data_IF_591736989857
#
_entry.id   IF_591736989857
#
_cell.length_a   1.000
_cell.length_b   1.000
_cell.length_c   1.000
_cell.angle_alpha   90.00
_cell.angle_beta   90.00
_cell.angle_gamma   90.00
#
_symmetry.space_group_name_H-M   'P 1'
#
loop_
_entity.id
_entity.type
_entity.pdbx_description
1 polymer ?
#
# COMPACT_ATOMS: atom_id res chain seq x y z
N UNK A 1 23.76 -8.24 -9.22
CA UNK A 1 23.77 -7.46 -8.45
C UNK A 1 23.64 -8.11 -7.14
N UNK A 2 24.82 -8.15 -6.23
CA UNK A 2 25.12 -8.75 -4.65
C UNK A 2 23.92 -8.01 -3.68
N UNK A 3 23.13 -8.71 -2.82
CA UNK A 3 22.39 -8.00 -1.63
C UNK A 3 23.74 -7.05 -0.70
N UNK A 4 24.57 -7.14 -0.99
CA UNK A 4 25.29 -5.68 -0.24
C UNK A 4 25.86 -4.52 -0.92
N UNK A 5 24.82 -4.12 -1.95
CA UNK A 5 24.86 -3.19 -2.91
C UNK A 5 23.71 -2.26 -2.76
N UNK A 6 22.66 -2.20 -1.73
CA UNK A 6 21.83 -1.52 -1.24
C UNK A 6 21.82 -1.04 0.03
N UNK A 7 20.83 0.05 0.50
CA UNK A 7 20.07 0.84 -0.26
C UNK A 7 21.43 1.64 -1.51
N UNK A 8 20.42 2.19 -2.53
CA UNK A 8 21.17 2.53 -3.42
C UNK A 8 20.59 3.82 -4.47
N UNK A 9 21.12 4.92 -4.03
CA UNK A 9 20.57 6.03 -5.16
C UNK A 9 20.71 5.59 -6.41
N UNK A 10 19.43 5.29 -7.85
CA UNK A 10 19.09 5.29 -9.23
C UNK A 10 18.32 6.51 -9.72
N UNK A 11 18.25 7.27 -8.89
CA UNK A 11 17.90 8.75 -9.61
C UNK A 11 18.02 9.96 -8.74
N UNK A 12 18.03 11.23 -8.97
CA UNK A 12 18.01 12.19 -7.90
C UNK A 12 16.96 12.48 -6.41
N UNK A 13 15.81 11.61 -7.13
CA UNK A 13 15.18 11.33 -5.86
C UNK A 13 14.39 9.92 -5.75
N UNK A 14 14.99 8.80 -6.11
CA UNK A 14 14.96 7.59 -6.22
C UNK A 14 16.38 6.66 -5.66
N UNK A 15 15.66 5.86 -4.54
CA UNK A 15 16.45 5.27 -3.70
C UNK A 15 15.88 3.73 -3.90
N UNK A 16 16.64 3.05 -4.18
CA UNK A 16 17.01 1.45 -4.45
C UNK A 16 16.88 0.74 -3.06
N UNK A 17 16.33 -0.32 -2.85
CA UNK A 17 16.30 -0.58 -1.24
C UNK A 17 16.71 -2.40 -1.22
N UNK A 18 16.11 -2.74 -3.15
CA UNK A 18 16.12 -4.29 -3.09
C UNK A 18 15.78 -4.31 -4.17
N UNK A 19 16.56 -5.52 -5.02
CA UNK A 19 16.12 -5.72 -6.67
C UNK A 19 15.45 -6.94 -7.09
N UNK A 20 14.96 -7.88 -5.45
CA UNK A 20 14.15 -8.66 -5.51
C UNK A 20 13.94 -9.08 -4.07
N UNK A 21 12.32 -8.99 -4.23
CA UNK A 21 11.73 -8.01 -4.71
C UNK A 21 12.19 -6.75 -5.28
N UNK A 22 11.21 -6.08 -6.11
CA UNK A 22 11.96 -4.77 -6.01
C UNK A 22 11.32 -3.80 -5.23
N UNK A 23 12.32 -3.19 -4.46
CA UNK A 23 12.04 -2.27 -3.47
C UNK A 23 12.36 -0.77 -3.52
N UNK A 24 11.25 0.15 -3.70
CA UNK A 24 12.10 1.46 -3.69
C UNK A 24 11.28 2.27 -3.27
N UNK A 25 11.95 3.60 -2.61
CA UNK A 25 11.06 4.97 -2.59
C UNK A 25 11.94 6.04 -3.37
N UNK A 26 10.59 7.31 -3.85
CA UNK A 26 10.44 8.20 -4.69
C UNK A 26 10.64 9.09 -3.62
N UNK A 27 11.28 10.11 -3.37
CA UNK A 27 11.25 10.76 -2.34
C UNK A 27 10.23 12.12 -2.80
N UNK A 28 9.72 12.93 -1.92
CA UNK A 28 9.59 14.52 -2.18
C UNK A 28 8.42 14.01 -3.56
N UNK A 29 7.58 12.59 -3.55
CA UNK A 29 6.96 12.63 -4.65
C UNK A 29 5.37 13.38 -4.66
N UNK A 30 4.77 13.23 -3.60
CA UNK A 30 3.86 14.51 -2.96
C UNK A 30 4.42 15.82 -2.38
N UNK A 31 3.41 16.92 -2.81
CA UNK A 31 3.73 18.11 -1.95
C UNK A 31 2.76 18.43 -0.74
N UNK A 32 3.08 18.95 -0.09
CA UNK A 32 1.99 19.16 1.40
C UNK A 32 0.50 19.35 1.06
N UNK A 33 0.20 19.71 -0.04
CA UNK A 33 -1.45 20.15 -0.46
C UNK A 33 -1.73 18.82 -1.10
N UNK A 34 -0.72 17.94 -1.66
CA UNK A 34 -1.64 16.44 -1.84
C UNK A 34 -1.54 16.03 -0.98
N UNK A 35 -0.64 15.79 0.26
CA UNK A 35 -0.83 15.16 1.43
C UNK A 35 -1.91 15.51 2.20
N UNK A 36 -1.96 16.58 2.31
CA UNK A 36 -3.51 17.29 3.10
C UNK A 36 -4.95 17.18 2.18
N UNK A 37 -4.76 16.64 1.09
CA UNK A 37 -5.83 16.83 0.46
C UNK A 37 -6.40 15.23 0.85
N UNK A 38 -5.21 13.64 0.45
CA UNK A 38 -5.94 12.43 0.99
C UNK A 38 -6.54 12.55 2.85
N UNK A 39 -5.53 13.17 3.21
CA UNK A 39 -6.71 13.34 4.47
C UNK A 39 -7.85 14.17 4.78
N UNK A 40 -7.71 15.28 3.78
CA UNK A 40 -8.85 15.89 4.11
C UNK A 40 -10.23 15.20 3.59
N UNK A 41 -9.92 14.67 2.28
CA UNK A 41 -11.21 13.57 1.83
C UNK A 41 -11.24 12.45 2.84
N UNK A 42 -10.25 12.00 3.71
CA UNK A 42 -11.38 10.51 4.05
C UNK A 42 -10.85 10.90 6.00
N UNK A 43 -10.83 11.88 6.50
CA UNK A 43 -10.24 11.83 8.15
C UNK A 43 -11.53 11.34 8.74
N UNK A 44 -13.07 11.90 8.26
CA UNK A 44 -14.07 11.95 9.06
C UNK A 44 -14.71 10.72 8.29
N UNK A 45 -14.40 10.01 6.99
CA UNK A 45 -14.81 8.48 6.99
C UNK A 45 -14.36 7.33 7.18
N UNK A 46 -13.20 7.63 8.55
CA UNK A 46 -12.41 6.56 9.18
C UNK A 46 -13.18 5.89 10.07
N UNK A 47 -13.00 4.44 10.06
CA UNK A 47 -13.41 3.50 11.05
C UNK A 47 -12.54 2.16 11.01
N UNK A 48 -12.86 1.47 12.53
CA UNK A 48 -11.70 0.90 13.04
C UNK A 48 -11.25 -0.03 12.30
N UNK A 49 -10.02 0.09 11.47
CA UNK A 49 -9.58 -1.61 10.83
C UNK A 49 -10.11 -2.92 10.87
N UNK A 50 -10.79 -3.75 10.30
CA UNK A 50 -11.12 -5.03 10.27
C UNK A 50 -9.79 -5.80 9.11
N UNK A 51 -9.16 -7.21 10.11
CA UNK A 51 -8.56 -8.01 9.53
C UNK A 51 -9.52 -9.20 9.46
N UNK A 52 -9.48 -9.62 7.51
CA UNK A 52 -10.60 -10.17 7.47
C UNK A 52 -9.79 -11.69 8.21
N UNK A 53 -10.17 -12.50 8.88
CA UNK A 53 -10.35 -13.99 9.23
C UNK A 53 -10.61 -14.89 8.57
N UNK A 54 -10.74 -16.14 8.54
CA UNK A 54 -11.63 -17.56 8.29
C UNK A 54 -13.22 -17.34 8.98
N UNK A 55 -13.09 -16.64 10.35
CA UNK A 55 -13.98 -16.85 11.69
C UNK A 55 -14.58 -15.96 11.93
N UNK A 56 -15.16 -14.84 11.20
CA UNK A 56 -15.67 -12.93 11.16
C UNK A 56 -14.59 -11.94 10.98
N UNK A 57 -15.68 -11.32 10.42
CA UNK A 57 -14.61 -9.64 11.18
C UNK A 57 -14.46 -9.43 12.59
N UNK A 58 -13.39 -10.24 12.72
CA UNK A 58 -12.56 -9.53 14.46
C UNK A 58 -11.71 -8.35 14.40
N UNK A 59 -11.87 -7.57 14.55
CA UNK A 59 -10.83 -6.73 15.72
C UNK A 59 -9.94 -7.47 15.91
N UNK A 60 -8.26 -7.59 14.67
CA UNK A 60 -7.33 -8.66 15.05
C UNK A 60 -6.60 -7.50 15.81
N UNK A 61 -5.93 -7.91 17.20
CA UNK A 61 -4.76 -7.88 17.64
C UNK A 61 -3.42 -7.49 16.88
N UNK A 62 -3.48 -8.07 15.50
CA UNK A 62 -2.47 -7.50 14.93
C UNK A 62 -2.63 -6.55 13.88
N UNK A 63 -3.81 -5.84 14.26
CA UNK A 63 -3.40 -4.48 13.37
C UNK A 63 -4.70 -3.59 14.01
N UNK A 64 -3.64 -2.26 14.76
CA UNK A 64 -4.59 -1.35 15.61
C UNK A 64 -4.54 0.15 14.56
N UNK A 65 -5.34 0.30 13.85
CA UNK A 65 -5.42 1.48 12.52
C UNK A 65 -7.01 1.47 12.29
N UNK A 66 -7.11 2.76 11.71
CA UNK A 66 -8.27 3.51 11.45
C UNK A 66 -8.42 3.69 9.95
N UNK A 67 -9.03 3.07 9.31
CA UNK A 67 -9.04 3.01 7.51
C UNK A 67 -10.30 3.46 6.83
N UNK A 68 -10.06 4.05 5.95
CA UNK A 68 -11.29 4.12 4.58
C UNK A 68 -10.93 4.23 3.13
N UNK A 69 -11.74 4.01 2.28
CA UNK A 69 -11.78 3.78 1.00
C UNK A 69 -11.98 5.20 0.14
N UNK A 70 -11.04 5.89 -0.36
CA UNK A 70 -11.09 6.89 -1.14
C UNK A 70 -11.13 6.33 -2.94
N UNK A 71 -12.22 6.75 -3.79
CA UNK A 71 -11.54 6.80 -5.15
C UNK A 71 -10.68 7.69 -5.89
N UNK A 72 -10.80 7.39 -6.56
CA UNK A 72 -9.34 8.21 -7.70
C UNK A 72 -9.78 9.75 -8.11
N UNK A 73 -11.09 9.50 -8.41
CA UNK A 73 -12.00 10.46 -8.70
C UNK A 73 -12.66 11.23 -7.67
N UNK A 74 -12.23 11.26 -6.11
CA UNK A 74 -13.10 11.82 -5.27
C UNK A 74 -12.64 13.38 -5.62
N UNK A 75 -11.42 13.84 -5.92
CA UNK A 75 -11.30 15.44 -6.69
C UNK A 75 -10.09 15.08 -7.65
N UNK A 76 -10.09 16.60 -7.84
CA UNK A 76 -8.78 16.87 -8.91
C UNK A 76 -7.28 16.41 -9.07
N UNK A 77 -7.02 16.30 -7.47
CA UNK A 77 -5.94 16.14 -7.09
C UNK A 77 -5.94 14.75 -6.76
N UNK A 78 -6.43 13.59 -6.14
CA UNK A 78 -6.10 12.55 -5.92
C UNK A 78 -6.09 11.96 -7.66
N UNK A 79 -6.91 12.29 -8.38
CA UNK A 79 -6.71 11.79 -10.01
C UNK A 79 -5.76 11.97 -10.41
N UNK A 80 -5.47 12.77 -10.57
CA UNK A 80 -3.50 13.64 -11.09
C UNK A 80 -2.78 12.82 -10.24
N UNK A 81 -2.81 12.48 -8.98
CA UNK A 81 -1.91 11.68 -8.41
C UNK A 81 -1.48 10.11 -8.70
N UNK A 82 -3.02 9.48 -9.39
CA UNK A 82 -3.65 8.19 -9.45
C UNK A 82 -2.62 8.55 -10.67
N UNK A 83 -2.99 8.96 -11.75
CA UNK A 83 -1.94 9.50 -13.07
C UNK A 83 -0.42 9.27 -12.73
N UNK A 84 0.25 9.93 -11.75
CA UNK A 84 1.63 9.77 -12.13
C UNK A 84 2.02 8.42 -11.03
N UNK A 85 1.08 7.98 -10.29
CA UNK A 85 1.73 6.40 -9.86
C UNK A 85 1.29 6.05 -10.57
N UNK A 86 0.26 5.63 -11.27
CA UNK A 86 0.27 5.05 -12.78
C UNK A 86 1.06 5.06 -13.55
N UNK A 87 2.07 5.75 -14.44
CA UNK A 87 2.64 6.25 -14.78
C UNK A 87 4.40 5.64 -14.51
N UNK A 88 4.22 6.17 -12.87
CA UNK A 88 6.08 5.59 -12.10
C UNK A 88 5.93 4.06 -12.35
N UNK A 89 5.13 3.52 -12.04
CA UNK A 89 4.59 1.98 -11.89
C UNK A 89 4.66 1.06 -13.66
N UNK A 90 4.31 1.56 -14.33
CA UNK A 90 4.14 1.18 -15.81
C UNK A 90 3.08 0.15 -15.90
N UNK A 91 1.98 0.65 -14.71
CA UNK A 91 0.45 0.07 -14.89
C UNK A 91 -0.66 1.13 -14.98
N UNK A 92 -1.86 0.36 -16.11
CA UNK A 92 -2.90 1.31 -16.18
C UNK A 92 -3.35 1.40 -14.50
N UNK A 93 -4.32 3.19 -14.67
CA UNK A 93 -4.86 2.96 -13.43
C UNK A 93 -6.12 1.99 -12.80
N UNK A 94 -6.90 1.30 -13.94
CA UNK A 94 -7.90 0.62 -14.61
C UNK A 94 -7.64 -1.06 -13.40
N UNK A 95 -6.09 -0.95 -13.41
CA UNK A 95 -5.55 -2.05 -11.97
C UNK A 95 -5.50 -1.66 -11.16
N UNK A 96 -5.71 -0.37 -10.90
CA UNK A 96 -5.55 0.13 -9.12
C UNK A 96 -6.99 -0.23 -8.38
N UNK A 97 -6.85 -0.86 -7.14
CA UNK A 97 -7.57 -0.73 -5.97
C UNK A 97 -8.41 0.75 -5.83
N UNK A 98 -9.32 0.91 -5.11
CA UNK A 98 -8.88 2.33 -4.35
C UNK A 98 -8.30 2.31 -3.53
N UNK A 99 -7.75 3.96 -3.38
CA UNK A 99 -7.29 4.10 -2.04
C UNK A 99 -7.34 3.28 -0.88
N UNK A 100 -6.57 3.29 -0.09
CA UNK A 100 -7.10 3.21 1.52
C UNK A 100 -6.34 3.66 2.20
N UNK A 101 -6.64 5.07 2.77
CA UNK A 101 -6.30 5.96 3.75
C UNK A 101 -6.16 5.16 5.25
N UNK A 102 -5.22 5.62 5.83
CA UNK A 102 -5.25 4.53 6.99
C UNK A 102 -4.35 5.51 8.38
N UNK A 103 -4.91 5.73 8.90
CA UNK A 103 -4.85 6.07 10.08
C UNK A 103 -4.12 5.40 11.83
N UNK A 104 -3.15 5.53 12.29
CA UNK A 104 -2.69 5.11 13.22
C UNK A 104 -2.68 6.10 14.47
N UNK A 105 -3.17 5.96 15.72
CA UNK A 105 -2.54 5.87 16.44
C UNK A 105 -1.20 6.23 17.36
N UNK A 106 -1.07 7.22 18.39
CA UNK A 106 0.30 6.28 19.25
C UNK A 106 0.02 4.73 19.46
N UNK A 107 1.15 3.92 19.84
CA UNK A 107 1.12 2.39 19.60
C UNK A 107 0.58 1.72 18.43
N UNK A 108 0.06 2.63 17.25
CA UNK A 108 -0.83 1.65 16.19
C UNK A 108 0.45 1.00 15.51
N UNK A 109 0.19 -0.34 14.94
CA UNK A 109 0.55 -1.13 14.53
C UNK A 109 0.03 -1.95 13.78
N UNK A 110 0.67 -2.70 12.17
CA UNK A 110 0.27 -3.44 11.36
C UNK A 110 1.34 -4.80 11.16
N UNK A 111 1.13 -6.00 12.09
CA UNK A 111 1.95 -6.95 12.17
C UNK A 111 2.78 -7.19 11.12
N UNK A 112 3.53 -8.40 10.32
CA UNK A 112 3.79 -8.13 9.75
C UNK A 112 2.63 -9.46 8.77
N UNK A 113 2.82 -9.26 7.27
CA UNK A 113 1.72 -9.65 6.59
C UNK A 113 2.11 -9.31 5.26
N UNK A 114 1.36 -10.55 3.99
CA UNK A 114 1.77 -10.17 2.94
C UNK A 114 0.50 -9.11 2.26
N UNK A 115 0.83 -8.96 1.54
CA UNK A 115 -0.63 -7.49 0.41
C UNK A 115 -0.84 -8.58 -0.57
N UNK A 116 -0.52 -9.53 -0.93
CA UNK A 116 -0.60 -10.91 -2.21
C UNK A 116 -1.71 -11.68 -1.60
N UNK A 117 -2.36 -12.32 -1.97
CA UNK A 117 -3.60 -13.25 -1.95
C UNK A 117 -3.08 -14.27 -1.65
N UNK A 118 -3.07 -15.64 -0.74
CA UNK A 118 -3.14 -16.73 -0.87
C UNK A 118 -3.78 -17.47 -1.42
N UNK A 119 -3.42 -18.00 -2.74
CA UNK A 119 -4.53 -18.44 -3.73
C UNK A 119 -5.02 -20.14 -3.48
N UNK A 120 -4.76 -20.71 -2.08
CA UNK A 120 -4.90 -22.07 -1.71
C UNK A 120 -6.04 -21.71 -0.31
N UNK A 121 -6.40 -20.37 -0.21
CA UNK A 121 -7.12 -20.40 0.76
C UNK A 121 -8.59 -19.88 0.07
N UNK A 122 -9.70 -20.08 0.69
CA UNK A 122 -10.71 -20.05 0.24
C UNK A 122 -10.97 -18.62 0.28
N UNK A 123 -10.81 -17.67 1.33
CA UNK A 123 -10.93 -15.94 1.49
C UNK A 123 -9.91 -15.24 0.19
N UNK A 124 -8.37 -16.04 -0.17
CA UNK A 124 -7.88 -15.54 -1.00
C UNK A 124 -8.37 -15.37 -2.45
N UNK A 125 -8.82 -16.84 -2.36
CA UNK A 125 -9.79 -17.05 -3.60
C UNK A 125 -10.94 -15.91 -4.07
N UNK A 126 -11.21 -15.70 -2.77
CA UNK A 126 -12.75 -14.43 -3.14
C UNK A 126 -11.85 -13.41 -3.46
N UNK A 127 -10.78 -12.91 -2.65
CA UNK A 127 -10.72 -11.51 -2.87
C UNK A 127 -9.38 -11.35 -4.18
N UNK A 128 -9.53 -12.69 -4.94
CA UNK A 128 -8.04 -12.82 -6.16
C UNK A 128 -9.30 -12.56 -7.30
N UNK A 129 -10.80 -13.10 -7.32
CA UNK A 129 -11.31 -13.01 -8.34
C UNK A 129 -12.30 -11.48 -8.90
N UNK A 130 -12.05 -10.30 -7.77
CA UNK A 130 -12.27 -9.06 -8.60
C UNK A 130 -11.20 -8.41 -9.59
N UNK A 131 -10.14 -8.77 -9.45
CA UNK A 131 -9.09 -8.48 -10.15
C UNK A 131 -7.69 -9.44 -10.68
N UNK A 132 -7.81 -10.42 -10.04
CA UNK A 132 -6.31 -11.49 -10.14
C UNK A 132 -5.36 -11.18 -8.58
N UNK A 133 -4.22 -11.22 -8.62
CA UNK A 133 -3.34 -10.99 -7.54
C UNK A 133 -3.43 -9.18 -7.24
N UNK A 134 -2.57 -9.12 -5.94
CA UNK A 134 -1.68 -7.75 -5.75
C UNK A 134 -0.45 -8.18 -6.76
N UNK A 135 0.10 -6.84 -7.42
CA UNK A 135 0.99 -7.72 -8.16
C UNK A 135 1.83 -6.51 -7.35
N UNK A 136 1.80 -4.98 -7.10
CA UNK A 136 2.81 -4.26 -6.24
C UNK A 136 1.96 -3.76 -5.02
N UNK A 137 2.44 -2.81 -4.24
CA UNK A 137 1.82 -2.07 -3.60
C UNK A 137 2.40 -0.54 -3.34
N UNK A 138 1.86 0.73 -3.66
CA UNK A 138 2.46 1.69 -3.21
C UNK A 138 2.08 2.50 -2.01
N UNK A 139 2.81 2.86 -1.27
CA UNK A 139 2.45 3.48 0.19
C UNK A 139 2.75 4.75 -0.02
N UNK A 140 1.92 5.88 -0.09
CA UNK A 140 2.48 7.10 0.21
C UNK A 140 2.75 7.79 2.04
N UNK A 141 3.58 8.47 2.37
CA UNK A 141 3.36 8.73 3.47
C UNK A 141 3.02 10.37 3.69
N UNK A 142 2.05 10.54 4.34
CA UNK A 142 0.83 11.65 4.35
C UNK A 142 1.42 12.75 5.36
N UNK A 143 2.42 12.71 5.99
CA UNK A 143 2.78 12.93 7.22
C UNK A 143 4.15 12.72 7.96
N UNK A 144 4.67 13.77 8.61
CA UNK A 144 6.03 12.75 9.14
C UNK A 144 6.15 12.54 10.40
N UNK A 145 6.28 11.35 10.87
CA UNK A 145 6.24 10.85 12.56
C UNK A 145 7.23 11.12 13.00
N UNK A 146 6.85 11.38 14.23
CA UNK A 146 7.81 12.07 15.23
C UNK A 146 8.82 10.81 15.47
N UNK A 147 8.42 9.47 15.74
CA UNK A 147 9.53 8.67 16.45
C UNK A 147 8.72 7.00 15.81
N UNK A 148 9.47 6.30 15.29
CA UNK A 148 8.61 5.21 14.99
C UNK A 148 7.99 5.08 13.51
N UNK A 149 6.88 3.98 13.55
CA UNK A 149 5.90 4.41 12.28
C UNK A 149 6.05 3.89 10.74
N UNK A 150 7.77 3.45 11.01
CA UNK A 150 8.64 2.96 9.60
C UNK A 150 7.67 1.51 8.99
N UNK A 151 8.19 1.40 7.50
CA UNK A 151 7.90 0.43 7.15
C UNK A 151 9.04 -0.92 7.05
N UNK A 152 8.93 -1.75 7.85
CA UNK A 152 9.85 -3.03 7.81
C UNK A 152 9.70 -4.58 6.99
N UNK A 153 10.72 -4.51 6.06
CA UNK A 153 10.99 -5.70 5.05
C UNK A 153 11.86 -6.73 6.51
N UNK A 154 11.34 -7.55 6.95
CA UNK A 154 11.78 -8.65 8.32
C UNK A 154 13.19 -9.82 7.08
N UNK A 155 12.52 -10.10 6.15
CA UNK A 155 13.20 -10.90 5.21
C UNK A 155 14.20 -9.93 4.42
N UNK A 156 14.41 -8.86 4.21
CA UNK A 156 15.00 -8.02 3.92
C UNK A 156 15.99 -7.26 4.62
N UNK A 157 15.56 -7.46 5.90
CA UNK A 157 16.57 -7.21 6.75
C UNK A 157 16.92 -5.44 6.93
N UNK A 158 15.68 -4.83 6.32
CA UNK A 158 15.90 -2.58 6.37
C UNK A 158 14.33 -2.15 6.79
N UNK A 159 14.22 -1.32 7.42
CA UNK A 159 13.45 -0.46 7.67
C UNK A 159 13.19 0.72 6.57
N UNK A 160 12.16 1.35 5.94
CA UNK A 160 11.81 2.66 5.69
C UNK A 160 11.02 3.84 6.56
N UNK A 161 11.54 4.40 6.76
CA UNK A 161 11.11 5.81 7.81
C UNK A 161 10.29 6.46 6.97
N UNK A 162 8.77 7.11 7.72
CA UNK A 162 7.83 7.54 7.42
C UNK A 162 7.78 8.92 7.05
N UNK A 163 8.28 9.29 5.69
CA UNK A 163 8.69 10.87 5.47
C UNK A 163 7.51 11.21 4.69
N UNK A 164 7.14 12.47 5.62
CA UNK A 164 5.77 13.35 4.53
C UNK A 164 6.39 13.25 2.71
N UNK A 165 5.44 12.96 2.41
CA UNK A 165 5.63 13.14 0.82
C UNK A 165 6.47 11.72 -0.06
N UNK A 166 6.90 11.27 0.69
CA UNK A 166 7.78 9.97 0.03
C UNK A 166 6.61 8.84 -0.73
N UNK A 167 6.95 7.74 -1.57
CA UNK A 167 6.30 7.18 -1.58
C UNK A 167 7.04 6.05 -1.97
N UNK A 168 6.25 5.05 -1.24
CA UNK A 168 7.66 3.48 -0.93
C UNK A 168 6.37 3.04 -2.02
N UNK A 169 7.49 2.27 -2.94
CA UNK A 169 7.00 1.02 -4.29
C UNK A 169 7.83 -0.43 -3.99
N UNK A 170 7.18 -1.40 -3.61
CA UNK A 170 7.45 -2.55 -3.78
C UNK A 170 6.29 -3.50 -4.41
N UNK A 171 7.29 -4.57 -5.04
CA UNK A 171 6.64 -6.01 -5.86
C UNK A 171 6.37 -7.03 -4.88
N UNK A 172 4.73 -7.33 -4.79
CA UNK A 172 4.39 -8.22 -4.00
C UNK A 172 4.55 -9.90 -4.57
N UNK A 173 4.83 -10.07 -5.64
CA UNK A 173 5.00 -11.49 -6.37
C UNK A 173 6.82 -11.75 -7.64
N UNK A 174 6.63 -13.09 -6.82
CA UNK A 174 8.13 -13.29 -8.29
C UNK A 174 7.74 -12.18 -9.46
N UNK A 175 8.90 -12.13 -9.76
CA UNK A 175 8.85 -11.86 -11.27
C UNK A 175 8.28 -12.61 -12.05
N UNK A 176 7.49 -11.80 -13.14
CA UNK A 176 6.52 -12.45 -14.56
C UNK A 176 5.68 -13.78 -13.93
N UNK A 177 5.03 -13.40 -12.52
CA UNK A 177 4.10 -14.51 -12.15
C UNK A 177 3.07 -13.97 -11.10
N UNK A 178 2.38 -14.34 -10.66
CA UNK A 178 1.30 -14.31 -9.42
C UNK A 178 1.40 -14.67 -8.64
N UNK A 179 2.79 -15.52 -8.06
CA UNK A 179 3.10 -16.22 -6.95
C UNK A 179 3.50 -15.58 -5.88
N UNK A 180 3.35 -15.27 -4.40
CA UNK A 180 3.92 -14.50 -3.52
C UNK A 180 5.38 -14.36 -3.25
N UNK A 181 5.91 -13.31 -3.44
CA UNK A 181 7.32 -13.28 -3.25
C UNK A 181 7.86 -13.44 -1.44
N UNK A 182 8.66 -14.34 -1.15
CA UNK A 182 8.25 -14.47 0.50
C UNK A 182 8.95 -13.28 0.79
N UNK A 183 10.13 -12.43 0.39
CA UNK A 183 10.63 -11.25 0.93
C UNK A 183 9.81 -10.04 0.89
N UNK A 184 8.54 -10.31 0.45
CA UNK A 184 7.39 -8.90 0.28
C UNK A 184 7.08 -9.13 1.36
N UNK A 185 7.20 -10.10 2.50
CA UNK A 185 6.32 -10.01 4.00
C UNK A 185 6.73 -8.45 4.33
N UNK A 186 6.18 -8.06 4.61
CA UNK A 186 6.40 -6.25 5.56
C UNK A 186 5.66 -5.77 6.76
N UNK A 187 5.71 -4.85 7.44
CA UNK A 187 5.19 -4.38 8.59
C UNK A 187 4.77 -3.13 8.80
N UNK A 188 3.82 -2.35 9.36
CA UNK A 188 3.55 -1.25 9.52
C UNK A 188 4.31 -1.04 10.88
N UNK A 189 5.49 -0.74 11.61
CA UNK A 189 5.79 -0.73 12.76
C UNK A 189 5.40 0.45 13.85
N UNK A 190 5.38 -0.08 15.17
CA UNK A 190 4.54 1.19 16.23
C UNK A 190 5.00 2.49 15.82
N UNK A 191 4.02 3.35 15.67
CA UNK A 191 4.18 4.56 15.69
C UNK A 191 4.41 4.90 17.53
N UNK A 192 5.59 5.13 18.09
CA UNK A 192 6.24 5.07 19.30
C UNK A 192 6.18 6.77 19.83
N UNK A 193 5.53 7.89 18.46
CA UNK A 193 5.11 8.74 19.26
C UNK A 193 4.82 10.25 17.66
N UNK A 194 3.88 10.91 18.46
CA UNK A 194 2.89 11.28 17.39
C UNK A 194 1.91 10.36 16.59
N UNK A 195 1.24 10.81 15.16
CA UNK A 195 0.32 9.82 14.45
C UNK A 195 1.48 9.55 13.07
N UNK A 196 0.67 8.33 12.48
CA UNK A 196 1.04 8.31 11.30
C UNK A 196 -0.42 8.51 10.51
N UNK A 197 -0.35 9.26 8.95
CA UNK A 197 -1.19 8.80 7.67
C UNK A 197 -0.45 8.57 6.46
N UNK A 198 -1.21 7.40 6.37
CA UNK A 198 -0.32 6.88 4.86
C UNK A 198 -1.79 6.42 4.33
N UNK A 199 -1.91 6.40 2.44
CA UNK A 199 -2.29 5.55 1.99
C UNK A 199 -1.82 5.03 0.94
N UNK A 200 -2.71 3.49 0.86
CA UNK A 200 -2.23 2.22 0.00
C UNK A 200 -2.92 2.25 -1.05
N UNK A 201 -1.94 1.95 -2.39
CA UNK A 201 -2.76 1.90 -3.74
C UNK A 201 -1.86 0.47 -4.18
N UNK A 202 -2.89 -0.42 -4.28
CA UNK A 202 -2.46 -1.90 -4.98
C UNK A 202 -3.22 -1.72 -6.28
N UNK A 203 -1.85 -2.59 -6.89
CA UNK A 203 -2.27 -2.28 -8.54
C UNK A 203 -2.10 -4.07 -8.96
N UNK A 204 -3.53 -4.52 -9.69
CA UNK A 204 -3.75 -5.75 -9.40
C UNK A 204 -3.49 -6.36 -11.32
N UNK A 205 -3.22 -7.63 -11.10
CA UNK A 205 -2.85 -8.39 -12.29
C UNK A 205 -3.79 -8.35 -13.33
N UNK A 206 -5.23 -7.70 -13.06
CA UNK A 206 -6.38 -7.45 -14.42
C UNK A 206 -6.87 -6.33 -13.83
N UNK A 207 -7.78 -5.25 -14.80
CA UNK A 207 -8.42 -4.56 -15.10
C UNK A 207 -9.57 -4.80 -13.87
N UNK A 208 -9.53 -4.04 -12.19
CA UNK A 208 -10.37 -3.69 -11.55
C UNK A 208 -11.74 -3.77 -11.49
N UNK A 209 -12.11 -2.77 -12.98
CA UNK A 209 -13.20 -2.01 -13.22
C UNK A 209 -13.93 -2.79 -14.23
N UNK A 210 -13.71 -3.90 -14.56
CA UNK A 210 -14.53 -4.39 -15.47
C UNK A 210 -14.83 -5.53 -15.05
N UNK A 211 -15.02 -6.05 -13.64
CA UNK A 211 -15.89 -7.23 -12.79
C UNK A 211 -16.80 -6.46 -12.12
N UNK A 212 -16.77 -5.39 -11.77
CA UNK A 212 -18.17 -4.00 -11.23
C UNK A 212 -19.11 -4.05 -12.58
N UNK A 213 -18.59 -3.65 -13.35
CA UNK A 213 -19.65 -3.54 -14.52
C UNK A 213 -20.58 -4.68 -14.35
N UNK A 214 -20.36 -5.71 -14.29
CA UNK A 214 -21.11 -7.37 -14.52
C UNK A 214 -22.15 -7.02 -13.20
N UNK A 215 -21.74 -6.78 -12.19
CA UNK A 215 -22.44 -6.63 -11.13
C UNK A 215 -23.41 -5.94 -10.90
N UNK A 216 -23.53 -4.77 -12.10
CA UNK A 216 -24.41 -3.73 -11.83
C UNK A 216 -25.42 -3.72 -12.84
N UNK A 217 -25.43 -5.30 -13.92
CA UNK A 217 -26.33 -5.36 -14.74
C UNK A 217 -27.11 -6.31 -14.45
N UNK A 218 -27.43 -6.61 -13.29
CA UNK A 218 -28.48 -7.81 -12.85
C UNK A 218 -29.76 -7.00 -12.19
N UNK A 219 -30.50 -6.09 -12.57
CA UNK A 219 -31.47 -6.00 -12.02
C UNK A 219 -32.78 -5.34 -13.06
#
# INVERSE_FOLDING_TARGET
>A
MTETDFPKKIAENVTMYSADPIVYVVNDFLNDHECNSFIESGKNKLKESTVISSDQHVTHKSRTSQNCWLTHDENDILHEVSKRISILVQMPIRNAEQYQLVYYETAGEYKAHFDSFDYQTEEGKKNWEPGGQRLLTAIAYLNDVEDGGGTDFPELGFNIDARKGDVLIFHNCEKDTTNIHPKSLHAGMPVTNGEKWIVNLWFRAVSYTHLRAHETATY
#
